data_IF_581799130653
#
_entry.id   IF_581799130653
#
_cell.length_a   1.000
_cell.length_b   1.000
_cell.length_c   1.000
_cell.angle_alpha   90.00
_cell.angle_beta   90.00
_cell.angle_gamma   90.00
#
_symmetry.space_group_name_H-M   'P 1'
#
loop_
_entity.id
_entity.type
_entity.pdbx_description
1 polymer ?
#
# COMPACT_ATOMS: atom_id res chain seq x y z
N UNK A 1 -23.07 -18.97 -20.85
CA UNK A 1 -22.54 -18.13 -22.32
C UNK A 1 -23.45 -16.87 -22.11
N UNK A 2 -22.53 -15.72 -21.37
CA UNK A 2 -22.90 -14.42 -20.99
C UNK A 2 -23.76 -13.73 -22.72
N UNK A 3 -24.30 -13.07 -22.60
CA UNK A 3 -24.67 -12.15 -23.24
C UNK A 3 -23.26 -10.98 -23.61
N UNK A 4 -22.90 -11.63 -24.54
CA UNK A 4 -21.71 -10.87 -25.30
C UNK A 4 -22.08 -9.22 -26.09
N UNK A 5 -23.37 -9.12 -26.29
CA UNK A 5 -23.50 -7.76 -26.57
C UNK A 5 -23.88 -7.12 -25.32
N UNK A 6 -24.34 -7.58 -24.09
CA UNK A 6 -23.89 -6.69 -22.52
C UNK A 6 -22.85 -6.32 -22.31
N UNK A 7 -21.57 -7.49 -22.28
CA UNK A 7 -20.43 -7.30 -22.32
C UNK A 7 -20.11 -5.88 -23.00
N UNK A 8 -19.79 -6.12 -24.27
CA UNK A 8 -19.42 -4.94 -25.11
C UNK A 8 -20.41 -3.95 -24.66
N UNK A 9 -21.67 -3.26 -24.52
CA UNK A 9 -22.22 -1.92 -23.90
C UNK A 9 -21.51 -1.73 -22.70
N UNK A 10 -21.09 -2.65 -21.40
CA UNK A 10 -20.86 -2.62 -20.41
C UNK A 10 -19.43 -2.38 -20.61
N UNK A 11 -18.88 -2.70 -21.38
CA UNK A 11 -16.96 -2.33 -21.39
C UNK A 11 -17.32 -0.73 -22.23
N UNK A 12 -18.15 -0.64 -23.01
CA UNK A 12 -18.19 0.81 -23.60
C UNK A 12 -18.75 1.83 -22.77
N UNK A 13 -19.72 1.72 -21.65
CA UNK A 13 -19.69 2.16 -20.43
C UNK A 13 -18.39 2.76 -19.96
N UNK A 14 -17.99 2.10 -19.48
CA UNK A 14 -16.75 1.91 -18.19
C UNK A 14 -15.74 2.85 -19.41
N UNK A 15 -15.27 2.87 -20.12
CA UNK A 15 -14.76 3.44 -21.41
C UNK A 15 -14.93 4.87 -21.55
N UNK A 16 -15.93 5.39 -21.34
CA UNK A 16 -17.15 6.17 -21.58
C UNK A 16 -16.53 6.95 -20.09
N UNK A 17 -16.84 6.35 -19.09
CA UNK A 17 -16.85 6.89 -17.52
C UNK A 17 -15.38 7.28 -17.41
N UNK A 18 -14.51 6.33 -17.98
CA UNK A 18 -12.85 6.53 -16.85
C UNK A 18 -12.05 7.77 -18.03
N UNK A 19 -12.66 7.89 -19.58
CA UNK A 19 -12.78 9.09 -20.06
C UNK A 19 -12.85 10.24 -19.46
N UNK A 20 -14.27 10.10 -18.95
CA UNK A 20 -14.39 11.88 -18.08
C UNK A 20 -13.70 11.99 -17.04
N UNK A 21 -12.93 11.00 -16.33
CA UNK A 21 -12.17 10.69 -15.05
C UNK A 21 -10.97 11.08 -15.81
N UNK A 22 -10.70 10.71 -16.89
CA UNK A 22 -9.74 11.21 -17.77
C UNK A 22 -9.10 12.49 -17.76
N UNK A 23 -9.93 13.23 -18.08
CA UNK A 23 -10.24 14.65 -18.69
C UNK A 23 -10.40 15.34 -17.52
N UNK A 24 -10.59 15.33 -16.18
CA UNK A 24 -10.88 15.49 -14.94
C UNK A 24 -9.65 15.65 -13.87
N UNK A 25 -8.74 14.44 -14.16
CA UNK A 25 -7.47 14.16 -13.75
C UNK A 25 -6.30 14.95 -14.62
N UNK A 26 -6.60 14.88 -16.10
CA UNK A 26 -5.86 15.96 -16.63
C UNK A 26 -5.40 17.66 -16.13
N UNK A 27 -6.91 18.05 -16.08
CA UNK A 27 -7.28 19.15 -15.89
C UNK A 27 -6.75 19.36 -14.37
N UNK A 28 -7.27 18.42 -13.47
CA UNK A 28 -6.77 18.51 -11.76
C UNK A 28 -5.04 18.65 -12.47
N UNK A 29 -4.65 17.69 -12.72
CA UNK A 29 -2.82 17.25 -12.40
C UNK A 29 -2.10 18.86 -13.23
N UNK A 30 -2.72 19.22 -14.24
CA UNK A 30 -2.68 20.31 -15.09
C UNK A 30 -2.68 21.60 -14.23
N UNK A 31 -3.52 21.82 -13.96
CA UNK A 31 -3.96 22.96 -12.20
C UNK A 31 -2.74 22.80 -11.18
N UNK A 32 -2.48 21.88 -10.43
CA UNK A 32 -1.51 21.81 -9.83
C UNK A 32 -0.08 21.98 -10.84
N UNK A 33 0.44 21.06 -11.55
CA UNK A 33 1.56 21.59 -12.13
C UNK A 33 1.88 22.88 -12.40
N UNK A 34 0.91 24.00 -12.77
CA UNK A 34 0.88 25.30 -12.68
C UNK A 34 1.00 25.89 -11.65
N UNK A 35 0.24 25.60 -10.69
CA UNK A 35 0.27 26.02 -9.12
C UNK A 35 1.58 25.96 -7.95
N UNK A 36 2.32 24.76 -8.17
CA UNK A 36 3.46 24.36 -7.89
C UNK A 36 4.60 25.07 -6.94
N UNK A 37 4.21 26.52 -7.35
CA UNK A 37 4.86 27.24 -6.43
C UNK A 37 4.67 27.67 -5.10
N UNK A 38 3.36 27.37 -4.72
CA UNK A 38 2.57 27.47 -3.95
C UNK A 38 2.92 25.92 -2.84
N UNK A 39 3.14 24.89 -3.14
CA UNK A 39 3.98 23.50 -2.49
C UNK A 39 5.19 23.61 -2.33
N UNK A 40 5.94 24.71 -3.10
CA UNK A 40 7.75 24.30 -3.38
C UNK A 40 8.12 25.40 -2.14
N UNK A 41 7.87 25.54 -0.67
CA UNK A 41 7.60 26.40 -0.06
C UNK A 41 9.26 25.86 -0.01
N UNK A 42 10.18 24.73 0.31
CA UNK A 42 11.24 24.35 1.08
C UNK A 42 11.87 23.96 -0.24
N UNK A 43 11.51 23.86 -1.34
CA UNK A 43 12.48 23.37 -2.84
C UNK A 43 12.84 25.15 -3.78
N UNK A 44 13.94 24.24 -4.48
CA UNK A 44 14.81 25.10 -5.48
C UNK A 44 14.18 25.20 -6.72
N UNK A 45 14.61 26.32 -6.84
CA UNK A 45 14.15 26.89 -8.68
C UNK A 45 14.09 25.67 -9.48
N UNK A 46 15.23 24.80 -9.70
CA UNK A 46 15.59 23.85 -10.45
C UNK A 46 14.60 22.66 -9.66
N UNK A 47 14.29 22.15 -8.70
CA UNK A 47 14.05 20.99 -8.14
C UNK A 47 12.64 21.61 -8.56
N UNK A 48 11.72 22.83 -8.74
CA UNK A 48 10.32 23.09 -8.64
C UNK A 48 10.07 22.63 -10.34
N UNK A 49 11.44 22.99 -11.21
CA UNK A 49 11.22 22.64 -12.70
C UNK A 49 11.11 21.39 -13.24
N UNK A 50 12.09 20.35 -12.35
CA UNK A 50 12.02 19.00 -12.30
C UNK A 50 10.67 18.42 -12.07
N UNK A 51 10.29 19.02 -11.02
CA UNK A 51 8.77 18.80 -9.88
C UNK A 51 7.69 18.51 -11.11
N UNK A 52 7.83 19.79 -11.60
CA UNK A 52 6.47 20.15 -12.89
C UNK A 52 6.65 18.99 -13.83
N UNK A 53 7.94 18.79 -14.84
CA UNK A 53 7.66 17.72 -15.50
C UNK A 53 7.66 16.48 -15.07
N UNK A 54 7.57 16.23 -13.75
CA UNK A 54 7.35 14.88 -13.24
C UNK A 54 5.86 14.98 -12.89
N UNK A 55 5.07 16.05 -12.78
CA UNK A 55 3.49 15.93 -12.33
C UNK A 55 2.93 15.74 -13.77
N UNK A 56 3.76 16.67 -14.71
CA UNK A 56 2.45 16.70 -16.08
C UNK A 56 3.11 15.00 -16.76
N UNK A 57 4.05 14.83 -16.66
CA UNK A 57 4.05 12.73 -17.00
C UNK A 57 3.10 12.08 -16.44
N UNK A 58 3.27 12.25 -14.82
CA UNK A 58 2.61 11.48 -14.10
C UNK A 58 1.25 11.30 -14.43
N UNK A 59 0.66 12.39 -14.28
CA UNK A 59 -0.64 13.46 -14.42
C UNK A 59 -1.01 12.08 -15.94
N UNK A 60 -0.30 12.21 -16.88
CA UNK A 60 -0.57 11.70 -18.60
C UNK A 60 -0.60 10.71 -18.53
N UNK A 61 0.12 9.77 -17.64
CA UNK A 61 0.69 8.58 -17.76
C UNK A 61 -0.83 7.78 -17.02
N UNK A 62 -0.86 8.52 -15.82
CA UNK A 62 -2.26 7.75 -15.06
C UNK A 62 -3.75 8.20 -15.95
N UNK A 63 -3.79 9.25 -16.56
CA UNK A 63 -5.06 9.65 -17.51
C UNK A 63 -5.46 9.06 -18.29
N UNK A 64 -4.19 8.49 -19.22
CA UNK A 64 -4.15 8.04 -20.58
C UNK A 64 -4.33 6.23 -20.03
N UNK A 65 -3.93 6.09 -19.35
CA UNK A 65 -4.44 4.48 -19.01
C UNK A 65 -5.08 4.44 -18.53
N UNK A 66 -5.76 4.54 -17.80
CA UNK A 66 -6.85 4.64 -17.35
C UNK A 66 -8.11 3.85 -17.88
N UNK A 67 -8.67 4.64 -18.86
CA UNK A 67 -9.83 3.98 -19.83
C UNK A 67 -8.77 2.74 -20.11
N UNK A 68 -7.97 2.49 -20.91
CA UNK A 68 -7.26 0.81 -21.32
C UNK A 68 -7.41 0.02 -20.20
N UNK A 69 -7.44 0.28 -18.88
CA UNK A 69 -7.40 -0.63 -17.76
C UNK A 69 -9.12 -1.50 -17.78
N UNK A 70 -9.86 -1.31 -18.54
CA UNK A 70 -11.25 -1.65 -19.23
C UNK A 70 -10.77 -3.07 -19.62
N UNK A 71 -9.69 -3.19 -20.73
CA UNK A 71 -9.22 -4.47 -21.29
C UNK A 71 -8.78 -5.23 -20.07
N UNK A 72 -7.73 -4.99 -19.24
CA UNK A 72 -7.30 -5.89 -18.32
C UNK A 72 -8.65 -6.45 -17.15
N UNK A 73 -9.29 -5.42 -16.75
CA UNK A 73 -10.49 -5.77 -16.20
C UNK A 73 -11.40 -7.30 -17.12
N UNK A 74 -11.45 -6.83 -18.28
CA UNK A 74 -12.01 -8.06 -19.36
C UNK A 74 -11.51 -9.41 -19.34
N UNK A 75 -9.78 -9.00 -19.51
CA UNK A 75 -9.00 -10.48 -19.48
C UNK A 75 -8.96 -11.40 -17.64
N UNK A 76 -9.25 -10.08 -17.38
CA UNK A 76 -9.21 -11.09 -15.69
C UNK A 76 -10.92 -11.73 -15.80
N UNK A 77 -11.90 -10.93 -16.22
CA UNK A 77 -13.46 -11.63 -16.02
C UNK A 77 -13.40 -12.82 -16.62
N UNK A 78 -12.83 -12.79 -17.87
CA UNK A 78 -12.78 -14.69 -18.48
C UNK A 78 -11.78 -15.39 -17.99
N UNK A 79 -11.25 -15.29 -16.64
CA UNK A 79 -10.68 -16.37 -16.44
C UNK A 79 -9.56 -15.97 -16.89
N UNK A 80 -8.49 -15.79 -17.33
CA UNK A 80 -7.35 -15.60 -18.48
C UNK A 80 -5.90 -15.28 -16.88
N UNK A 81 -6.28 -15.88 -16.08
CA UNK A 81 -5.21 -15.91 -14.97
C UNK A 81 -3.90 -15.66 -15.67
N UNK A 82 -3.56 -16.73 -16.36
CA UNK A 82 -2.00 -17.04 -16.34
C UNK A 82 -1.73 -15.62 -17.46
N UNK A 83 -2.36 -15.37 -18.68
CA UNK A 83 -2.11 -14.48 -19.31
C UNK A 83 -1.55 -12.95 -18.43
N UNK A 84 -2.36 -12.82 -17.55
CA UNK A 84 -2.58 -11.79 -16.73
C UNK A 84 -1.46 -11.63 -15.78
N UNK A 85 -1.12 -12.85 -14.71
CA UNK A 85 0.03 -13.10 -14.06
C UNK A 85 1.64 -13.01 -15.03
N UNK A 86 1.73 -13.79 -15.97
CA UNK A 86 2.65 -13.48 -16.89
C UNK A 86 2.92 -12.34 -17.04
N UNK A 87 2.10 -11.63 -17.88
CA UNK A 87 2.17 -10.41 -17.90
C UNK A 87 2.63 -9.11 -16.91
N UNK A 88 2.05 -9.27 -15.63
CA UNK A 88 2.61 -9.00 -14.26
C UNK A 88 3.72 -9.15 -14.11
N UNK A 89 4.37 -10.28 -13.76
CA UNK A 89 5.79 -10.90 -13.77
C UNK A 89 6.79 -10.50 -15.10
N UNK A 90 6.51 -9.92 -15.94
CA UNK A 90 6.92 -9.86 -16.79
C UNK A 90 7.92 -8.09 -16.87
N UNK A 91 6.47 -7.28 -16.64
CA UNK A 91 6.43 -5.78 -15.92
C UNK A 91 7.34 -5.42 -15.16
N UNK A 92 6.98 -6.33 -13.95
CA UNK A 92 7.52 -5.96 -12.25
C UNK A 92 9.17 -6.35 -12.98
N UNK A 93 9.50 -7.52 -13.68
CA UNK A 93 10.89 -7.47 -13.71
C UNK A 93 11.55 -6.66 -14.89
N UNK A 94 10.96 -6.17 -15.90
CA UNK A 94 11.37 -5.40 -16.43
C UNK A 94 11.41 -3.94 -16.17
N UNK A 95 10.66 -3.75 -15.51
CA UNK A 95 10.93 -2.32 -14.71
C UNK A 95 12.29 -1.77 -13.88
N UNK A 96 12.97 -2.67 -13.11
CA UNK A 96 13.95 -2.48 -12.27
C UNK A 96 15.40 -1.89 -13.36
N UNK A 97 14.93 -3.35 -14.46
CA UNK A 97 16.56 -3.33 -15.29
C UNK A 97 15.85 -2.43 -16.37
N UNK A 98 14.84 -1.81 -17.02
CA UNK A 98 14.91 -0.43 -17.40
C UNK A 98 14.86 0.60 -16.88
N UNK A 99 14.80 1.05 -15.68
CA UNK A 99 15.00 1.73 -14.65
C UNK A 99 17.01 2.24 -14.41
N UNK A 100 17.05 1.24 -14.27
CA UNK A 100 18.61 0.87 -13.70
C UNK A 100 19.25 1.50 -15.54
N UNK A 101 19.28 0.88 -16.81
CA UNK A 101 19.51 1.04 -17.96
C UNK A 101 19.49 2.56 -18.13
N UNK A 102 18.53 3.12 -17.93
CA UNK A 102 18.48 4.48 -18.31
C UNK A 102 19.05 5.34 -16.69
N UNK A 103 19.36 4.92 -15.43
CA UNK A 103 20.01 5.85 -14.68
C UNK A 103 21.16 5.77 -15.37
N UNK A 104 22.05 4.46 -15.46
CA UNK A 104 23.41 4.26 -16.58
C UNK A 104 23.41 5.35 -17.40
N UNK A 105 22.67 5.73 -18.29
CA UNK A 105 22.69 6.74 -19.18
C UNK A 105 22.40 8.53 -18.63
N UNK A 106 22.14 8.37 -17.98
CA UNK A 106 22.24 9.78 -16.88
C UNK A 106 20.85 10.70 -17.28
N UNK A 107 19.50 9.47 -17.37
CA UNK A 107 18.79 10.23 -17.65
C UNK A 107 17.57 10.29 -16.23
N UNK A 108 18.36 10.65 -15.07
CA UNK A 108 17.66 10.83 -13.69
C UNK A 108 16.28 10.49 -13.33
N UNK A 109 15.57 11.42 -12.88
CA UNK A 109 14.37 10.71 -12.34
C UNK A 109 13.12 10.88 -13.28
N UNK A 110 13.25 12.16 -14.39
CA UNK A 110 12.49 11.80 -15.67
C UNK A 110 12.83 10.26 -16.14
N UNK A 111 13.29 9.93 -16.35
CA UNK A 111 14.10 8.92 -17.09
C UNK A 111 13.22 7.84 -16.43
N UNK A 112 13.34 7.51 -14.83
CA UNK A 112 12.33 6.53 -14.62
C UNK A 112 10.78 6.77 -14.57
N UNK A 113 10.43 8.07 -14.60
CA UNK A 113 8.97 8.22 -15.26
C UNK A 113 8.73 7.82 -16.95
N UNK A 114 9.73 8.13 -17.26
CA UNK A 114 9.56 7.51 -18.97
C UNK A 114 9.53 6.47 -19.13
N UNK A 115 10.44 5.64 -18.44
CA UNK A 115 10.68 4.34 -18.44
C UNK A 115 9.20 3.43 -17.99
N UNK A 116 8.27 4.26 -17.06
CA UNK A 116 7.28 3.49 -16.35
C UNK A 116 5.91 3.88 -17.20
N UNK A 117 6.20 4.99 -18.05
CA UNK A 117 4.91 4.75 -19.34
C UNK A 117 5.41 4.53 -20.11
N UNK A 118 6.48 3.95 -20.37
CA UNK A 118 7.02 3.12 -22.04
C UNK A 118 6.54 1.38 -21.28
N UNK A 119 6.37 1.25 -20.35
CA UNK A 119 6.31 -0.37 -19.93
C UNK A 119 4.52 -0.64 -19.58
N UNK A 120 3.74 0.84 -19.12
CA UNK A 120 2.63 0.72 -19.32
C UNK A 120 1.90 0.68 -20.82
N UNK A 121 2.35 1.34 -21.64
CA UNK A 121 2.13 1.22 -23.10
C UNK A 121 1.68 -0.35 -23.83
N UNK A 122 3.33 -0.96 -23.25
CA UNK A 122 3.58 -2.46 -23.48
C UNK A 122 2.16 -3.03 -22.77
N UNK A 123 2.35 -2.86 -21.80
CA UNK A 123 0.68 -3.64 -20.73
C UNK A 123 -0.14 -3.61 -21.07
N UNK A 124 -0.68 -2.26 -20.71
CA UNK A 124 -2.37 -1.90 -21.61
C UNK A 124 -2.23 -2.18 -22.70
N UNK A 125 -1.50 -1.98 -23.99
CA UNK A 125 -1.42 -2.32 -24.99
C UNK A 125 -1.49 -4.01 -25.47
N UNK A 126 -0.65 -4.41 -24.91
CA UNK A 126 -1.19 -6.00 -24.28
C UNK A 126 -2.71 -6.32 -24.35
N UNK A 127 -2.72 -5.88 -22.95
CA UNK A 127 -4.10 -6.19 -22.13
C UNK A 127 -5.47 -6.01 -23.76
N UNK A 128 -5.25 -4.83 -24.07
CA UNK A 128 -6.04 -4.18 -25.61
C UNK A 128 -6.14 -5.47 -26.73
N UNK A 129 -4.46 -5.66 -27.11
CA UNK A 129 -4.84 -6.64 -28.27
C UNK A 129 -5.58 -7.75 -28.37
N UNK A 130 -4.92 -8.72 -26.51
CA UNK A 130 -5.27 -10.01 -26.51
C UNK A 130 -7.19 -9.55 -26.29
N UNK A 131 -7.45 -8.38 -25.43
CA UNK A 131 -9.23 -8.25 -25.48
C UNK A 131 -9.48 -8.04 -27.30
N UNK A 132 -9.23 -7.63 -27.53
CA UNK A 132 -9.82 -7.05 -28.96
C UNK A 132 -9.50 -8.31 -30.24
N UNK A 133 -8.41 -9.24 -30.27
CA UNK A 133 -7.79 -9.91 -31.51
C UNK A 133 -8.14 -11.48 -30.67
N UNK A 134 -7.72 -11.81 -29.44
CA UNK A 134 -8.61 -13.34 -28.99
C UNK A 134 -9.72 -13.70 -27.86
N UNK A 135 -10.33 -12.39 -27.39
CA UNK A 135 -11.43 -12.33 -26.84
C UNK A 135 -12.48 -12.31 -27.72
N UNK A 136 -11.82 -11.16 -28.77
CA UNK A 136 -13.39 -11.01 -29.80
C UNK A 136 -14.56 -9.79 -29.22
N UNK A 137 -13.64 -9.03 -27.83
CA UNK A 137 -14.59 -8.02 -27.49
C UNK A 137 -14.26 -6.72 -27.91
N UNK A 138 -15.27 -6.31 -28.37
CA UNK A 138 -15.16 -4.94 -28.92
C UNK A 138 -16.32 -4.04 -28.34
N UNK A 139 -15.85 -3.00 -27.31
CA UNK A 139 -16.69 -2.23 -26.51
C UNK A 139 -17.35 -1.53 -27.58
N UNK A 140 -19.38 -1.25 -27.07
CA UNK A 140 -20.22 -0.42 -27.92
C UNK A 140 -20.65 0.47 -27.37
N UNK A 141 -20.45 1.81 -27.68
CA UNK A 141 -20.71 2.64 -27.09
C UNK A 141 -22.29 2.71 -27.36
N UNK A 142 -23.25 2.26 -27.65
CA UNK A 142 -24.66 2.12 -27.78
C UNK A 142 -25.22 2.71 -26.49
N UNK A 143 -26.56 2.96 -26.53
CA UNK A 143 -27.49 3.17 -24.80
C UNK A 143 -27.50 1.91 -24.20
N UNK A 144 -26.41 1.98 -23.13
CA UNK A 144 -26.90 0.81 -21.93
C UNK A 144 -28.12 0.53 -21.89
N UNK A 145 -28.25 0.10 -20.54
CA UNK A 145 -29.73 -0.90 -19.93
C UNK A 145 -30.10 0.77 -19.26
N UNK A 146 -31.51 1.22 -19.15
CA UNK A 146 -31.54 2.41 -18.38
C UNK A 146 -31.78 2.12 -16.71
N UNK A 147 -30.68 2.07 -15.29
CA UNK A 147 -30.73 2.26 -14.19
C UNK A 147 -29.43 1.51 -13.81
N UNK A 148 -28.32 1.01 -15.31
CA UNK A 148 -27.55 0.71 -14.84
C UNK A 148 -26.08 1.22 -14.85
N UNK A 149 -26.03 2.25 -15.21
CA UNK A 149 -25.21 3.34 -14.81
C UNK A 149 -25.34 4.12 -13.52
N UNK A 150 -26.57 4.03 -12.70
CA UNK A 150 -26.82 4.85 -11.44
C UNK A 150 -26.17 3.64 -10.01
N UNK A 151 -26.79 2.26 -10.34
CA UNK A 151 -26.03 1.13 -9.95
C UNK A 151 -24.65 0.76 -9.75
N UNK A 152 -24.07 1.16 -11.25
CA UNK A 152 -23.00 1.01 -11.42
C UNK A 152 -21.84 2.29 -10.35
N UNK A 153 -22.26 3.77 -10.51
CA UNK A 153 -21.91 4.54 -9.89
C UNK A 153 -21.99 4.77 -8.37
N UNK A 154 -23.44 3.63 -7.80
CA UNK A 154 -23.31 3.59 -6.84
C UNK A 154 -22.49 2.97 -6.05
N UNK A 155 -22.58 1.65 -6.71
CA UNK A 155 -21.46 0.58 -6.09
C UNK A 155 -20.29 1.12 -6.15
N UNK A 156 -19.53 2.08 -7.32
CA UNK A 156 -18.32 2.75 -7.15
C UNK A 156 -18.20 4.26 -6.23
N UNK A 157 -18.98 4.43 -6.49
CA UNK A 157 -18.86 5.54 -5.39
C UNK A 157 -18.31 5.07 -3.94
N UNK A 158 -18.72 4.03 -3.47
CA UNK A 158 -18.49 3.60 -2.47
C UNK A 158 -17.06 2.69 -2.17
N UNK A 159 -17.04 2.18 -3.18
CA UNK A 159 -15.45 1.55 -3.29
C UNK A 159 -14.09 2.63 -3.17
N UNK A 160 -14.82 4.10 -4.07
CA UNK A 160 -14.15 4.32 -4.44
C UNK A 160 -13.38 5.69 -2.53
N UNK A 161 -14.82 5.96 -1.96
CA UNK A 161 -14.93 6.35 -0.91
C UNK A 161 -13.35 5.29 0.06
N UNK A 162 -13.74 3.81 -0.14
CA UNK A 162 -12.51 3.47 0.61
C UNK A 162 -11.51 3.12 0.31
N UNK A 163 -10.99 3.54 -0.95
CA UNK A 163 -9.75 3.62 -1.43
C UNK A 163 -9.55 5.31 -1.16
N UNK A 164 -10.04 6.09 -1.08
CA UNK A 164 -9.77 7.48 -0.45
C UNK A 164 -9.10 7.79 0.73
N UNK A 165 -9.98 6.79 1.57
CA UNK A 165 -9.56 6.81 3.21
C UNK A 165 -8.09 5.96 3.05
N UNK A 166 -8.00 5.03 2.42
CA UNK A 166 -7.17 3.80 2.28
C UNK A 166 -5.62 5.05 1.69
N UNK A 167 -5.91 5.71 0.92
CA UNK A 167 -4.56 6.33 0.11
C UNK A 167 -4.25 7.71 1.20
N UNK A 168 -5.12 8.56 1.84
CA UNK A 168 -5.30 9.26 2.57
C UNK A 168 -3.83 9.01 4.15
N UNK A 169 -4.59 7.84 4.43
CA UNK A 169 -4.07 7.18 5.27
C UNK A 169 -2.63 6.41 5.22
N UNK A 170 -2.21 6.08 4.36
CA UNK A 170 -0.81 5.20 3.69
C UNK A 170 0.15 6.69 3.18
N UNK A 171 -0.66 7.53 2.19
CA UNK A 171 0.09 8.87 1.73
C UNK A 171 0.54 10.18 2.05
N UNK A 172 -0.55 10.71 2.81
CA UNK A 172 -0.49 11.89 3.61
C UNK A 172 0.50 12.29 4.25
N UNK A 173 1.31 11.74 4.88
CA UNK A 173 2.46 11.89 5.64
C UNK A 173 3.54 12.35 4.36
N UNK A 174 3.92 11.71 3.46
CA UNK A 174 4.72 11.86 2.16
C UNK A 174 4.60 13.30 1.88
N UNK A 175 3.23 13.55 1.49
CA UNK A 175 2.68 14.95 1.03
C UNK A 175 3.42 15.92 1.93
N UNK A 176 2.45 16.12 3.51
CA UNK A 176 2.92 16.95 4.35
C UNK A 176 4.53 17.68 4.61
N UNK A 177 5.06 15.78 4.69
CA UNK A 177 6.91 16.21 4.39
C UNK A 177 7.41 16.82 3.43
N UNK A 178 6.75 16.51 2.48
CA UNK A 178 7.50 17.20 1.34
C UNK A 178 6.91 18.83 0.65
N UNK A 179 5.80 19.31 1.36
CA UNK A 179 5.66 20.27 1.43
C UNK A 179 6.44 20.87 2.98
N UNK A 180 6.19 20.57 3.88
CA UNK A 180 7.37 21.27 5.27
C UNK A 180 8.35 21.47 4.88
N UNK A 181 9.23 20.35 4.47
CA UNK A 181 10.61 19.71 4.76
C UNK A 181 11.65 19.41 3.59
N UNK A 182 10.70 19.37 2.12
CA UNK A 182 10.86 19.09 1.19
C UNK A 182 11.66 17.81 0.41
N UNK A 183 12.27 17.51 -0.44
CA UNK A 183 12.32 16.26 -1.33
C UNK A 183 13.25 15.74 -0.61
N UNK A 184 14.46 16.03 -0.18
CA UNK A 184 15.13 14.76 0.11
C UNK A 184 14.89 14.44 1.72
N UNK A 185 13.71 14.97 2.83
CA UNK A 185 13.46 14.91 4.05
C UNK A 185 12.32 13.51 3.33
N UNK A 186 11.45 13.79 2.55
CA UNK A 186 10.52 12.71 1.89
C UNK A 186 11.10 11.37 1.42
N UNK A 187 12.43 11.92 0.81
CA UNK A 187 12.98 10.32 0.29
C UNK A 187 13.30 9.52 1.62
N UNK A 188 14.16 10.25 2.43
CA UNK A 188 14.39 9.67 4.31
C UNK A 188 13.31 8.87 4.56
N UNK A 189 11.94 9.21 4.55
CA UNK A 189 10.95 9.19 5.28
C UNK A 189 10.20 7.72 4.12
N UNK A 190 10.42 7.71 3.20
CA UNK A 190 9.86 6.73 1.99
C UNK A 190 10.55 5.34 1.69
N UNK A 191 12.23 6.03 2.02
CA UNK A 191 12.98 4.35 2.64
C UNK A 191 12.50 3.68 4.23
N UNK A 192 11.96 4.65 4.89
CA UNK A 192 11.96 3.97 6.38
C UNK A 192 10.63 3.49 6.12
N UNK A 193 9.51 3.70 5.49
CA UNK A 193 8.33 3.17 5.07
C UNK A 193 7.93 2.08 3.81
N UNK A 194 9.11 1.69 3.36
CA UNK A 194 9.38 0.72 2.54
C UNK A 194 9.52 -0.36 2.95
N UNK A 195 9.94 -0.40 4.28
CA UNK A 195 9.98 -1.74 4.78
C UNK A 195 8.95 -2.20 5.79
N UNK A 196 8.10 -0.92 5.98
CA UNK A 196 6.28 -1.35 6.58
C UNK A 196 5.99 -2.28 5.64
N UNK A 197 5.93 -1.66 4.38
CA UNK A 197 5.15 -2.27 2.94
C UNK A 197 5.29 -3.63 2.89
N UNK A 198 6.77 -3.93 3.07
CA UNK A 198 7.29 -5.48 2.87
C UNK A 198 6.41 -6.84 4.06
N UNK A 199 6.82 -6.14 5.19
CA UNK A 199 5.88 -6.57 6.42
C UNK A 199 4.62 -7.18 6.27
N UNK A 200 3.73 -5.35 5.71
CA UNK A 200 2.48 -5.66 5.82
C UNK A 200 2.07 -6.33 4.51
N UNK A 201 2.66 -6.92 3.41
CA UNK A 201 2.69 -7.55 2.55
C UNK A 201 2.95 -9.26 2.73
N UNK A 202 4.07 -9.45 3.58
CA UNK A 202 4.11 -10.92 4.20
C UNK A 202 2.86 -11.02 5.06
N UNK A 203 2.51 -10.43 5.96
CA UNK A 203 1.16 -10.76 6.73
C UNK A 203 0.09 -10.65 6.20
N UNK A 204 -0.46 -9.60 5.29
CA UNK A 204 -1.68 -9.99 4.22
C UNK A 204 -1.39 -11.64 2.99
N UNK A 205 -0.50 -12.08 3.05
CA UNK A 205 -0.12 -13.07 2.29
C UNK A 205 -0.51 -14.15 2.67
N UNK A 206 -0.32 -14.37 3.97
CA UNK A 206 -0.71 -15.32 5.16
C UNK A 206 -1.81 -15.24 5.15
N UNK A 207 -2.77 -14.33 5.75
CA UNK A 207 -4.14 -14.13 6.25
C UNK A 207 -4.92 -14.09 4.94
N UNK A 208 -4.69 -14.00 3.64
CA UNK A 208 -5.28 -14.27 2.67
C UNK A 208 -5.64 -15.32 2.29
N UNK A 209 -4.92 -16.23 2.64
CA UNK A 209 -5.39 -18.36 2.33
C UNK A 209 -6.75 -18.54 3.07
N UNK A 210 -6.85 -17.95 4.39
CA UNK A 210 -8.02 -18.04 5.51
C UNK A 210 -8.90 -17.62 4.67
N UNK A 211 -9.45 -16.59 3.72
CA UNK A 211 -10.56 -15.87 3.06
C UNK A 211 -11.50 -17.07 2.62
N UNK A 212 -11.26 -17.87 1.99
CA UNK A 212 -12.66 -18.71 1.59
C UNK A 212 -12.89 -19.32 2.81
N UNK A 213 -12.38 -20.07 3.65
CA UNK A 213 -12.48 -20.67 4.71
C UNK A 213 -13.65 -19.81 6.25
N UNK A 214 -13.13 -18.71 6.34
CA UNK A 214 -13.54 -18.30 7.00
C UNK A 214 -15.39 -17.14 6.42
N UNK A 215 -14.78 -17.40 5.05
CA UNK A 215 -16.50 -17.22 4.93
C UNK A 215 -17.39 -18.40 4.22
N UNK A 216 -16.60 -19.46 4.28
CA UNK A 216 -17.51 -20.57 4.29
C UNK A 216 -17.71 -21.17 5.82
N UNK A 217 -17.59 -20.99 6.98
CA UNK A 217 -17.66 -20.50 8.32
C UNK A 217 -18.79 -19.78 8.38
N UNK A 218 -18.47 -18.67 8.20
CA UNK A 218 -19.46 -17.55 8.33
C UNK A 218 -21.23 -17.97 7.82
N UNK A 219 -21.05 -18.43 6.36
CA UNK A 219 -22.20 -18.87 5.92
C UNK A 219 -22.89 -20.24 6.47
N UNK A 220 -21.83 -21.22 6.93
CA UNK A 220 -22.11 -21.72 8.06
C UNK A 220 -22.82 -22.05 9.30
N UNK A 221 -23.07 -20.55 9.66
CA UNK A 221 -23.03 -19.79 11.36
C UNK A 221 -22.44 -20.21 11.58
N UNK A 222 -21.03 -21.07 12.01
CA UNK A 222 -19.88 -21.32 12.37
C UNK A 222 -20.07 -20.96 13.75
N UNK A 223 -19.63 -21.37 15.31
CA UNK A 223 -19.98 -20.82 16.23
C UNK A 223 -18.43 -19.88 16.52
N UNK A 224 -18.62 -18.86 16.91
CA UNK A 224 -18.17 -18.13 17.42
C UNK A 224 -16.53 -18.09 18.06
N UNK A 225 -16.63 -19.14 18.71
CA UNK A 225 -15.53 -19.91 19.41
C UNK A 225 -14.42 -20.02 18.64
N UNK A 226 -15.03 -21.02 17.14
CA UNK A 226 -14.32 -21.33 15.76
C UNK A 226 -13.78 -20.54 15.67
N UNK A 227 -13.82 -19.52 15.41
CA UNK A 227 -13.25 -17.80 14.65
C UNK A 227 -12.83 -17.42 15.39
N UNK A 228 -12.17 -17.52 16.75
CA UNK A 228 -11.59 -16.74 18.06
C UNK A 228 -10.42 -17.82 18.08
N UNK A 229 -10.63 -19.04 17.79
CA UNK A 229 -9.49 -19.66 17.68
C UNK A 229 -8.59 -19.98 16.79
N UNK A 230 -9.06 -19.90 15.70
CA UNK A 230 -8.46 -19.67 14.22
C UNK A 230 -7.77 -18.18 14.03
N UNK A 231 -8.69 -16.74 14.92
CA UNK A 231 -7.70 -15.44 15.13
C UNK A 231 -6.73 -15.82 16.08
N UNK A 232 -6.52 -16.96 16.96
CA UNK A 232 -5.17 -16.89 18.01
C UNK A 232 -4.46 -17.60 17.26
N UNK A 233 -5.23 -18.99 16.77
CA UNK A 233 -3.58 -19.89 16.29
C UNK A 233 -3.25 -19.44 15.07
N UNK A 234 -3.71 -17.93 14.52
CA UNK A 234 -3.53 -17.33 13.07
C UNK A 234 -2.49 -16.39 13.66
N UNK A 235 -2.74 -15.67 14.27
CA UNK A 235 -2.29 -14.25 15.04
C UNK A 235 -0.48 -14.75 15.67
N UNK A 236 -0.55 -15.65 16.42
CA UNK A 236 0.81 -16.66 16.32
C UNK A 236 1.86 -16.77 15.80
N UNK A 237 1.13 -17.41 15.06
CA UNK A 237 1.87 -17.48 13.32
C UNK A 237 2.38 -16.51 12.95
N UNK A 238 1.71 -15.69 12.76
CA UNK A 238 1.79 -14.46 12.50
C UNK A 238 2.58 -12.91 13.17
N UNK A 239 3.07 -13.58 14.73
CA UNK A 239 3.40 -12.71 15.57
C UNK A 239 5.05 -13.79 15.63
N UNK A 240 5.09 -14.54 15.31
CA UNK A 240 6.47 -15.12 15.31
C UNK A 240 7.54 -14.46 14.15
N UNK A 241 6.81 -14.63 12.63
CA UNK A 241 7.25 -13.93 11.78
C UNK A 241 7.23 -12.62 11.47
N UNK A 242 6.32 -12.02 12.13
CA UNK A 242 6.66 -10.31 12.26
C UNK A 242 7.26 -9.90 12.93
N UNK A 243 6.93 -10.66 14.45
CA UNK A 243 8.59 -10.05 15.51
C UNK A 243 10.07 -11.02 14.83
N UNK A 244 10.36 -11.82 14.22
CA UNK A 244 10.97 -11.93 13.85
C UNK A 244 11.75 -11.06 12.80
N UNK A 245 11.03 -10.57 12.10
CA UNK A 245 11.46 -9.60 11.16
C UNK A 245 11.85 -8.36 11.56
N UNK A 246 11.23 -7.81 12.36
CA UNK A 246 11.06 -6.64 13.33
C UNK A 246 12.51 -6.48 14.63
N UNK A 247 12.24 -7.58 14.81
CA UNK A 247 13.88 -8.04 15.72
C UNK A 247 15.16 -7.93 14.74
N UNK A 248 15.02 -9.06 13.84
CA UNK A 248 16.29 -8.52 12.48
C UNK A 248 16.71 -7.12 12.29
N UNK A 249 15.27 -6.55 12.05
CA UNK A 249 15.67 -5.26 11.33
C UNK A 249 16.02 -3.91 12.55
N UNK A 250 15.71 -4.37 14.01
CA UNK A 250 15.80 -3.73 15.47
C UNK A 250 17.58 -3.65 15.29
N UNK A 251 18.04 -5.04 14.57
CA UNK A 251 19.56 -5.73 15.50
C UNK A 251 20.67 -5.22 13.92
N UNK A 252 20.19 -5.49 12.38
CA UNK A 252 20.64 -4.68 11.28
C UNK A 252 20.35 -3.97 10.49
N UNK A 253 18.69 -3.06 10.88
CA UNK A 253 18.69 -2.24 10.23
C UNK A 253 19.00 -1.04 9.84
N UNK A 254 19.72 -0.67 10.52
CA UNK A 254 20.81 0.25 10.75
C UNK A 254 22.20 0.40 9.66
N UNK A 255 22.51 -0.67 10.15
CA UNK A 255 23.63 -1.13 9.10
C UNK A 255 23.25 -1.29 7.32
N UNK A 256 22.27 -2.15 7.35
CA UNK A 256 21.41 -2.48 6.07
C UNK A 256 21.49 -0.76 5.28
N UNK A 257 20.63 -0.08 6.30
CA UNK A 257 20.34 0.87 5.39
C UNK A 257 21.48 1.81 4.91
N UNK A 258 22.38 1.93 5.51
CA UNK A 258 23.77 2.78 5.86
C UNK A 258 24.79 2.36 4.12
N UNK A 259 24.23 0.58 4.23
CA UNK A 259 25.18 0.10 3.25
C UNK A 259 23.99 0.27 2.06
N UNK A 260 22.94 0.59 1.98
CA UNK A 260 21.88 0.12 1.20
C UNK A 260 21.68 1.44 0.70
N UNK A 261 21.25 2.58 1.49
CA UNK A 261 20.87 3.65 0.78
C UNK A 261 21.86 4.84 0.84
N UNK A 262 23.56 4.47 1.38
CA UNK A 262 24.24 5.08 1.54
C UNK A 262 23.74 6.20 3.16
N UNK A 263 25.19 7.51 2.87
CA UNK A 263 25.15 8.24 4.02
C UNK A 263 23.89 9.31 3.58
N UNK A 264 23.31 9.92 5.19
CA UNK A 264 22.58 10.78 4.61
C UNK A 264 21.34 10.02 5.37
N UNK A 265 20.46 8.79 5.09
CA UNK A 265 19.50 8.45 5.03
C UNK A 265 19.88 7.92 6.87
N UNK A 266 20.22 7.96 7.65
CA UNK A 266 20.49 7.14 9.08
C UNK A 266 18.88 7.28 9.60
N UNK A 267 18.88 8.26 9.42
CA UNK A 267 16.87 8.43 9.99
C UNK A 267 15.86 7.99 9.74
N UNK A 268 16.46 7.32 8.34
CA UNK A 268 15.13 6.30 7.72
C UNK A 268 14.90 5.12 8.80
N UNK A 269 16.01 4.85 9.39
CA UNK A 269 15.89 3.33 10.23
C UNK A 269 15.20 4.34 11.90
N UNK A 270 14.87 5.31 12.12
CA UNK A 270 13.87 5.13 13.48
C UNK A 270 12.43 5.82 13.15
N UNK A 271 12.68 6.35 11.33
CA UNK A 271 11.00 6.15 10.79
C UNK A 271 10.53 4.61 10.79
N UNK A 272 11.50 3.66 9.97
CA UNK A 272 11.24 2.10 10.05
C UNK A 272 10.28 2.25 11.48
N UNK A 273 11.27 1.80 12.37
CA UNK A 273 11.14 1.30 13.61
C UNK A 273 9.56 2.15 14.02
N UNK A 274 9.47 3.11 14.17
CA UNK A 274 8.30 4.07 14.41
C UNK A 274 7.01 3.73 13.83
N UNK A 275 7.28 2.95 12.57
CA UNK A 275 5.83 2.69 11.69
C UNK A 275 5.70 1.36 11.89
N UNK A 276 7.15 0.13 11.89
CA UNK A 276 7.09 -1.31 11.54
C UNK A 276 6.54 -1.95 12.99
N UNK A 277 6.86 -0.75 14.14
CA UNK A 277 7.18 -1.60 15.64
C UNK A 277 5.07 -1.72 16.23
N UNK A 278 3.91 0.09 15.89
CA UNK A 278 3.12 -0.23 15.98
C UNK A 278 2.31 -1.13 14.74
N UNK A 279 2.59 -1.34 13.70
CA UNK A 279 2.09 -2.14 12.47
C UNK A 279 2.22 -3.33 12.86
N UNK A 280 2.93 -3.73 13.62
CA UNK A 280 3.09 -5.52 14.34
C UNK A 280 1.33 -5.98 14.51
N UNK A 281 1.00 -4.90 15.63
CA UNK A 281 -0.53 -5.26 15.92
C UNK A 281 -1.78 -5.38 15.25
N UNK A 282 -2.04 -4.80 14.17
CA UNK A 282 -2.86 -4.80 13.19
C UNK A 282 -2.23 -6.04 12.25
N UNK A 283 -0.69 -6.39 12.05
CA UNK A 283 -0.61 -7.63 11.30
C UNK A 283 -0.90 -9.03 12.20
N UNK A 284 -0.44 -9.23 13.18
CA UNK A 284 -0.91 -10.14 14.11
C UNK A 284 -2.23 -10.13 14.21
N UNK A 285 -3.25 -9.47 13.99
CA UNK A 285 -4.42 -9.33 13.61
C UNK A 285 -5.03 -9.45 12.60
N UNK A 286 -4.36 -9.56 11.04
CA UNK A 286 -5.28 -9.17 10.12
C UNK A 286 -6.26 -10.31 9.90
N UNK A 287 -5.75 -11.39 10.21
CA UNK A 287 -7.14 -12.72 10.00
C UNK A 287 -8.06 -11.89 10.83
N UNK A 288 -8.33 -11.00 11.93
CA UNK A 288 -9.95 -10.52 12.45
C UNK A 288 -10.15 -9.21 11.12
N UNK A 289 -9.46 -8.75 10.46
CA UNK A 289 -9.98 -8.32 9.47
C UNK A 289 -11.25 -9.19 8.35
N UNK A 290 -10.19 -10.04 7.44
CA UNK A 290 -11.17 -11.50 6.91
C UNK A 290 -12.33 -11.79 7.95
N UNK A 291 -12.16 -12.34 9.19
CA UNK A 291 -13.66 -12.19 9.63
C UNK A 291 -14.40 -11.03 9.72
N UNK A 292 -14.36 -10.00 9.93
CA UNK A 292 -15.57 -8.98 9.96
C UNK A 292 -15.66 -8.71 8.35
N UNK A 293 -14.78 -9.35 7.17
CA UNK A 293 -15.82 -8.90 6.20
C UNK A 293 -16.45 -10.11 5.96
N UNK A 294 -16.41 -11.58 6.24
CA UNK A 294 -17.07 -12.53 6.11
C UNK A 294 -18.23 -12.58 6.80
N UNK A 295 -18.00 -11.47 8.20
CA UNK A 295 -19.80 -11.36 8.73
C UNK A 295 -20.23 -10.03 9.02
N UNK A 296 -19.39 -9.37 7.05
CA UNK A 296 -20.30 -7.93 7.09
C UNK A 296 -20.18 -6.95 7.80
N UNK A 297 -19.23 -7.12 8.84
CA UNK A 297 -19.37 -5.97 10.40
C UNK A 297 -17.96 -5.41 9.85
N UNK A 298 -17.31 -4.95 8.25
CA UNK A 298 -16.00 -4.11 8.48
C UNK A 298 -16.54 -2.44 8.44
N UNK A 299 -17.64 -2.37 8.69
CA UNK A 299 -18.57 -0.79 8.22
C UNK A 299 -17.82 0.42 9.56
N UNK A 300 -17.68 -0.62 10.86
CA UNK A 300 -17.12 0.30 12.07
C UNK A 300 -15.28 0.04 11.80
N UNK A 301 -15.02 -0.60 11.35
CA UNK A 301 -13.35 -0.59 11.82
C UNK A 301 -13.29 0.75 10.19
N UNK A 302 -14.03 0.61 8.99
CA UNK A 302 -13.76 1.89 7.97
C UNK A 302 -13.95 3.08 8.60
N UNK A 303 -14.80 3.53 9.54
CA UNK A 303 -15.00 4.70 10.36
C UNK A 303 -13.91 4.74 11.41
N UNK A 304 -13.40 3.82 12.48
CA UNK A 304 -12.08 3.86 12.53
C UNK A 304 -11.39 4.54 12.35
N UNK A 305 -10.74 3.70 11.16
CA UNK A 305 -9.78 4.10 10.17
C UNK A 305 -9.90 5.77 9.37
N UNK A 306 -10.86 5.96 9.17
CA UNK A 306 -11.00 7.63 9.05
C UNK A 306 -11.04 8.05 9.76
N UNK A 307 -11.38 8.41 11.36
CA UNK A 307 -11.07 8.97 12.32
C UNK A 307 -9.27 9.05 12.78
N UNK A 308 -8.69 7.71 12.86
CA UNK A 308 -7.43 7.76 12.68
C UNK A 308 -6.84 8.07 11.52
N UNK A 309 -7.44 8.61 10.63
CA UNK A 309 -6.34 9.03 9.17
C UNK A 309 -6.53 10.55 9.65
N UNK A 310 -7.51 11.04 9.70
CA UNK A 310 -7.78 12.59 10.19
C UNK A 310 -6.95 13.11 11.52
N UNK A 311 -6.83 11.71 12.44
CA UNK A 311 -6.36 12.35 13.68
C UNK A 311 -4.24 12.24 13.60
N UNK A 312 -3.89 11.44 12.44
CA UNK A 312 -2.48 11.29 11.61
C UNK A 312 -2.62 12.71 11.23
N UNK A 313 -2.89 13.27 10.17
CA UNK A 313 -3.18 14.60 9.53
C UNK A 313 -2.84 15.54 10.53
N UNK A 314 -3.61 15.46 10.97
CA UNK A 314 -3.81 16.82 12.27
C UNK A 314 -1.93 17.12 13.04
N UNK A 315 -2.19 15.49 13.75
CA UNK A 315 -0.87 15.24 14.45
C UNK A 315 0.52 15.31 13.79
N UNK A 316 0.55 15.26 12.40
CA UNK A 316 1.52 15.13 11.21
C UNK A 316 2.09 16.80 11.09
N UNK A 317 0.81 17.41 11.06
CA UNK A 317 0.96 18.99 10.63
C UNK A 317 1.73 19.44 11.93
N UNK A 318 0.93 19.48 13.04
CA UNK A 318 2.00 20.35 14.40
C UNK A 318 2.96 18.89 14.58
N UNK A 319 3.45 18.22 14.65
CA UNK A 319 4.76 17.16 15.27
C UNK A 319 5.47 17.32 13.58
N UNK A 320 5.73 17.61 12.20
CA UNK A 320 6.73 18.12 11.29
C UNK A 320 7.59 18.75 11.48
N UNK A 321 6.62 20.34 12.03
CA UNK A 321 7.62 21.30 11.99
C UNK A 321 8.13 21.46 13.05
N UNK A 322 8.37 20.31 14.38
CA UNK A 322 8.92 20.66 15.37
C UNK A 322 10.17 19.45 15.77
N UNK A 323 9.96 18.26 15.13
CA UNK A 323 10.43 16.97 15.18
C UNK A 323 10.86 16.73 14.10
N UNK A 324 10.60 16.89 12.85
CA UNK A 324 10.85 16.92 11.46
C UNK A 324 10.24 15.69 10.79
N UNK A 325 10.63 14.90 10.23
CA UNK A 325 10.53 13.27 9.58
C UNK A 325 9.96 11.95 11.19
N UNK A 326 10.74 12.08 11.93
CA UNK A 326 10.43 11.13 12.89
C UNK A 326 9.29 11.84 13.83
N UNK A 327 8.70 13.49 13.77
CA UNK A 327 7.54 14.05 14.24
C UNK A 327 6.17 13.40 13.56
N UNK A 328 6.54 13.27 12.00
CA UNK A 328 5.72 12.46 11.30
C UNK A 328 5.61 11.12 11.71
N UNK A 329 6.27 10.37 11.86
CA UNK A 329 6.03 9.35 12.27
C UNK A 329 6.06 8.50 13.46
N UNK A 330 6.18 9.74 14.49
CA UNK A 330 5.57 9.21 15.76
C UNK A 330 4.08 9.91 15.15
N UNK A 331 4.00 10.77 15.02
CA UNK A 331 2.42 10.63 14.46
C UNK A 331 1.82 9.64 14.68
N UNK A 332 1.76 8.96 13.17
CA UNK A 332 1.65 7.43 12.80
C UNK A 332 1.57 6.46 13.66
N UNK A 333 2.66 7.13 14.25
CA UNK A 333 2.74 5.77 15.64
C UNK A 333 1.68 5.89 16.30
N UNK A 334 1.32 6.97 17.17
CA UNK A 334 0.06 7.28 17.84
C UNK A 334 -0.78 6.95 17.34
N UNK A 335 -1.12 7.57 15.85
CA UNK A 335 -2.85 7.15 15.77
C UNK A 335 -2.89 5.62 15.39
N UNK A 336 -2.01 4.89 15.54
CA UNK A 336 -1.95 3.21 15.16
C UNK A 336 -2.00 2.61 16.19
N UNK A 337 -1.39 3.21 17.51
CA UNK A 337 -1.94 2.70 19.01
C UNK A 337 -2.99 3.12 19.17
N UNK A 338 -3.65 4.06 19.18
CA UNK A 338 -4.89 4.58 19.87
C UNK A 338 -6.25 3.87 19.18
N UNK A 339 -6.02 3.59 17.47
CA UNK A 339 -6.66 2.95 16.89
C UNK A 339 -6.85 1.59 16.61
N UNK A 340 -5.96 1.16 16.46
CA UNK A 340 -5.71 -0.29 16.32
C UNK A 340 -5.23 -1.50 18.15
N UNK A 341 -4.57 -0.87 18.72
CA UNK A 341 -4.52 -1.40 20.10
C UNK A 341 -5.89 -0.93 20.83
N UNK A 342 -5.99 0.10 20.88
CA UNK A 342 -7.54 0.04 21.90
C UNK A 342 -8.55 0.15 21.51
N UNK A 343 -9.23 0.92 20.04
CA UNK A 343 -10.46 0.73 19.82
C UNK A 343 -10.84 -0.57 19.26
N UNK A 344 -9.76 -1.19 17.82
CA UNK A 344 -9.90 -2.42 17.14
C UNK A 344 -10.41 -3.52 17.79
N UNK A 345 -9.19 -3.43 19.38
CA UNK A 345 -9.69 -4.97 20.11
C UNK A 345 -10.71 -4.93 21.00
N UNK A 346 -11.08 -3.39 21.64
CA UNK A 346 -12.02 -3.49 22.31
C UNK A 346 -13.58 -3.61 20.94
N UNK A 347 -13.42 -3.43 19.87
CA UNK A 347 -14.36 -3.56 18.67
C UNK A 347 -14.62 -5.62 18.87
N UNK A 348 -13.33 -6.21 18.32
CA UNK A 348 -13.54 -7.41 18.44
C UNK A 348 -13.75 -8.44 19.62
N UNK A 349 -13.21 -7.56 21.07
CA UNK A 349 -13.88 -8.32 22.19
C UNK A 349 -15.33 -8.12 22.39
N UNK A 350 -15.65 -6.81 22.07
CA UNK A 350 -17.25 -6.64 22.62
C UNK A 350 -18.51 -6.97 21.56
N UNK A 351 -17.68 -7.06 20.28
CA UNK A 351 -19.25 -6.87 18.97
C UNK A 351 -18.80 -7.88 18.19
N UNK A 352 -17.64 -8.79 18.37
CA UNK A 352 -17.45 -9.99 17.04
C UNK A 352 -17.43 -11.31 18.17
N UNK A 353 -16.82 -10.93 19.51
CA UNK A 353 -16.69 -11.63 20.40
C UNK A 353 -15.69 -12.83 20.75
N UNK A 354 -14.53 -12.36 19.62
CA UNK A 354 -13.53 -12.93 19.62
C UNK A 354 -12.45 -12.87 21.35
N UNK A 355 -11.56 -13.47 21.45
CA UNK A 355 -11.26 -13.84 22.95
C UNK A 355 -9.89 -13.24 22.51
N UNK A 356 -9.77 -11.67 22.68
CA UNK A 356 -8.81 -10.74 22.81
C UNK A 356 -7.65 -11.19 24.03
N UNK A 357 -8.04 -11.09 25.41
CA UNK A 357 -7.68 -11.44 26.69
C UNK A 357 -6.53 -12.63 26.25
N UNK A 358 -7.22 -13.88 25.96
CA UNK A 358 -6.54 -14.85 25.69
C UNK A 358 -5.71 -14.63 24.25
N UNK A 359 -5.80 -14.15 23.44
CA UNK A 359 -4.26 -13.66 22.40
C UNK A 359 -3.60 -13.11 22.67
N UNK A 360 -4.05 -11.96 23.47
CA UNK A 360 -3.04 -11.27 24.07
C UNK A 360 -1.84 -11.93 25.12
N UNK A 361 -2.37 -13.00 25.84
CA UNK A 361 -1.93 -13.71 26.90
C UNK A 361 -1.09 -14.76 26.04
N UNK A 362 -1.33 -15.21 25.15
CA UNK A 362 -0.62 -16.04 24.39
C UNK A 362 0.36 -14.99 23.52
N UNK A 363 0.46 -13.98 23.16
CA UNK A 363 1.34 -13.29 22.57
C UNK A 363 2.54 -12.85 23.31
N UNK A 364 2.04 -11.88 24.52
CA UNK A 364 2.73 -11.68 25.79
C UNK A 364 3.70 -13.03 26.24
N UNK A 365 3.36 -13.92 26.64
CA UNK A 365 4.09 -15.35 26.36
C UNK A 365 5.63 -15.77 25.86
N UNK A 366 5.22 -15.15 24.46
CA UNK A 366 5.90 -15.43 23.53
C UNK A 366 6.86 -13.97 23.00
N UNK A 367 6.50 -13.17 23.42
CA UNK A 367 6.88 -11.86 23.00
C UNK A 367 8.54 -11.76 23.83
N UNK A 368 8.91 -12.13 25.28
CA UNK A 368 10.05 -11.82 25.66
C UNK A 368 11.25 -12.79 25.02
N UNK A 369 11.07 -14.29 24.43
CA UNK A 369 12.36 -14.39 23.20
C UNK A 369 12.47 -14.17 22.30
N UNK A 370 11.61 -13.20 21.97
CA UNK A 370 11.97 -11.98 20.32
C UNK A 370 12.40 -11.25 21.22
N UNK A 371 12.35 -10.44 22.24
CA UNK A 371 12.76 -9.39 22.80
C UNK A 371 14.71 -9.59 23.05
N UNK A 372 14.52 -10.64 23.66
CA UNK A 372 15.75 -11.29 23.82
C UNK A 372 16.91 -11.72 22.50
N UNK A 373 16.12 -12.28 21.88
CA UNK A 373 16.91 -12.04 20.48
C UNK A 373 17.13 -10.94 19.40
N UNK A 374 15.82 -10.39 19.83
CA UNK A 374 16.37 -8.58 18.92
C UNK A 374 17.47 -7.85 19.96
N UNK A 375 17.17 -6.81 21.24
CA UNK A 375 18.52 -6.41 21.51
C UNK A 375 19.61 -7.65 21.86
N UNK A 376 19.75 -8.75 21.69
CA UNK A 376 20.75 -9.48 22.13
C UNK A 376 21.81 -9.15 20.63
N UNK A 377 20.95 -9.31 20.07
CA UNK A 377 21.73 -9.12 18.46
C UNK A 377 22.30 -7.73 17.74
N UNK A 378 20.93 -6.81 18.93
CA UNK A 378 21.05 -5.22 17.93
C UNK A 378 22.81 -5.14 19.24
N UNK A 379 22.63 -5.53 20.38
CA UNK A 379 24.33 -5.38 21.27
C UNK A 379 25.31 -5.84 20.62
N UNK A 380 25.54 -7.18 20.08
CA UNK A 380 26.14 -7.72 19.02
C UNK A 380 26.53 -7.20 18.19
N UNK A 381 25.59 -6.08 17.17
CA UNK A 381 25.92 -5.15 15.75
C UNK A 381 26.31 -3.71 16.24
N UNK A 382 26.38 -3.26 17.32
CA UNK A 382 26.04 -2.17 17.90
C UNK A 382 28.07 -2.01 17.80
N UNK A 383 28.51 -3.13 18.33
CA UNK A 383 29.63 -2.80 18.70
C UNK A 383 30.93 -3.71 17.52
N UNK A 384 30.26 -3.52 16.50
CA UNK A 384 31.09 -3.91 15.21
C UNK A 384 30.82 -2.83 14.22
N UNK A 385 32.15 -2.29 13.44
CA UNK A 385 31.95 -1.83 12.22
C UNK A 385 31.94 -2.36 11.21
N UNK A 386 30.37 -2.10 10.35
CA UNK A 386 30.18 -2.65 8.94
C UNK A 386 30.45 -1.51 8.02
N UNK A 387 31.40 -1.64 7.03
CA UNK A 387 31.69 -1.31 6.06
C UNK A 387 31.29 -1.56 4.46
N UNK A 388 31.25 -2.70 4.47
CA UNK A 388 30.78 -3.19 3.33
C UNK A 388 29.58 -4.77 3.29
N UNK A 389 29.46 -4.85 2.12
CA UNK A 389 28.60 -6.22 2.64
C UNK A 389 28.85 -7.68 2.75
N UNK A 390 30.11 -7.69 2.28
CA UNK A 390 30.82 -9.21 2.82
C UNK A 390 31.09 -9.16 4.38
N UNK A 391 31.51 -8.13 5.26
CA UNK A 391 30.90 -7.80 6.36
C UNK A 391 29.80 -8.07 7.29
N UNK A 392 28.73 -7.52 6.40
CA UNK A 392 27.46 -7.28 7.01
C UNK A 392 26.67 -9.08 7.03
N UNK A 393 27.22 -9.85 5.97
CA UNK A 393 26.40 -11.11 5.91
C UNK A 393 27.96 -11.91 6.39
N UNK A 394 28.64 -11.73 6.96
CA UNK A 394 29.41 -12.66 8.11
C UNK A 394 29.60 -12.42 9.35
N UNK A 395 28.43 -11.63 9.58
CA UNK A 395 28.27 -10.85 10.75
C UNK A 395 26.62 -11.45 10.95
N UNK A 396 25.72 -10.99 10.38
CA UNK A 396 24.19 -11.45 10.13
C UNK A 396 23.47 -12.84 10.22
#
# INVERSE_FOLDING_TARGET
AGDRGREERVAGLFIKIYSVVCCLILAAGFLFAANLQIYSRSLTADEVATLRVLVILMTVNTAVFLPFSVFSSLVLAHERYVFHKLLGMLSSLAAPLLNLALLFCGFGSVGLVASSTVLNFITYGSYTAYALRKLRIRPSFRRTEPGLLGEILKFSAFVFLASMVDVLYWSTDKLIIGWALGAVATAVYNIGATFNTYVTGLSTAISGLLVPRLTEMAVKDAPKERFSEIFIRVGRLQFILVSFIVSAFVAFGRQFIALWAGPGYEEAYYVALLTMVPVTVPLIQNTGLNILYALNKHQFRSMVYLGVAVANIALTFWWVERYGIIGAAAATCAAYVVGNIFVINWYYYKKIHIDIPLFWKNILRMSPVMLVMGTGAWFWMDCRTVDHWGAFFGWA
#
